data_IF_500066868299
#
_entry.id   IF_500066868299
#
_cell.length_a   1.000
_cell.length_b   1.000
_cell.length_c   1.000
_cell.angle_alpha   90.00
_cell.angle_beta   90.00
_cell.angle_gamma   90.00
#
_symmetry.space_group_name_H-M   'P 1'
#
loop_
_entity.id
_entity.type
_entity.pdbx_description
1 polymer ?
#
# COMPACT_ATOMS: atom_id res chain seq x y z
N UNK A 1 -1.26 8.92 -6.81
CA UNK A 1 -0.53 7.83 -7.05
C UNK A 1 -1.79 6.35 -7.21
N UNK A 2 -1.44 5.38 -8.76
CA UNK A 2 -2.27 4.70 -8.49
C UNK A 2 -1.09 3.55 -9.64
N UNK A 3 -1.07 2.40 -9.30
CA UNK A 3 -0.60 1.67 -10.08
C UNK A 3 1.10 1.23 -10.34
N UNK A 4 1.82 2.46 -9.37
CA UNK A 4 3.21 3.11 -9.95
C UNK A 4 4.72 1.16 -10.03
N UNK A 5 3.79 0.38 -9.15
CA UNK A 5 4.16 -0.95 -9.09
C UNK A 5 3.73 -1.93 -9.50
N UNK A 6 2.60 -1.81 -10.31
CA UNK A 6 1.68 -3.06 -10.82
C UNK A 6 2.60 -3.76 -11.35
N UNK A 7 2.42 -5.09 -10.75
CA UNK A 7 3.09 -6.12 -11.21
C UNK A 7 4.83 -6.12 -11.19
N UNK A 8 5.43 -5.47 -10.43
CA UNK A 8 6.77 -5.28 -10.65
C UNK A 8 7.22 -6.70 -9.08
N UNK A 9 7.09 -7.60 -9.31
CA UNK A 9 7.49 -9.01 -8.99
C UNK A 9 8.65 -8.80 -8.05
N UNK A 10 9.35 -8.03 -8.89
CA UNK A 10 11.35 -8.03 -8.45
C UNK A 10 11.62 -7.15 -7.47
N UNK A 11 10.91 -5.93 -7.29
CA UNK A 11 10.48 -4.61 -7.05
C UNK A 11 10.27 -5.20 -4.98
N UNK A 12 11.88 -4.85 -4.75
CA UNK A 12 11.83 -5.19 -3.03
C UNK A 12 12.63 -3.73 -2.41
N UNK A 13 13.15 -2.65 -3.15
CA UNK A 13 13.74 -1.23 -2.27
C UNK A 13 12.92 -0.15 -1.85
N UNK A 14 13.35 -0.14 -0.53
CA UNK A 14 13.26 1.52 -0.07
C UNK A 14 12.41 2.30 -0.38
N UNK A 15 12.12 3.10 -0.19
CA UNK A 15 10.96 4.27 -0.97
C UNK A 15 10.98 5.17 0.04
N UNK A 16 11.51 6.28 0.23
CA UNK A 16 11.59 7.83 0.82
C UNK A 16 10.79 8.64 -0.26
N UNK A 17 9.55 8.61 0.18
CA UNK A 17 8.56 9.46 -0.26
C UNK A 17 8.08 10.78 0.44
N UNK A 18 7.42 11.60 0.07
CA UNK A 18 6.65 12.70 0.33
C UNK A 18 5.76 11.99 -0.10
N UNK A 19 4.23 11.72 0.98
CA UNK A 19 3.06 11.48 0.59
C UNK A 19 2.27 12.64 1.32
N UNK A 20 2.50 13.40 1.89
CA UNK A 20 1.43 14.29 3.17
C UNK A 20 0.47 15.35 2.22
N UNK A 21 0.60 15.29 0.86
CA UNK A 21 -0.48 15.70 -0.06
C UNK A 21 -0.91 14.66 -0.92
N UNK A 22 -0.75 13.47 -0.44
CA UNK A 22 -1.70 12.51 -1.28
C UNK A 22 -2.91 12.56 -1.18
N UNK A 23 -3.61 12.36 -1.91
CA UNK A 23 -5.04 12.08 -1.95
C UNK A 23 -5.58 10.80 -2.40
N UNK A 24 -4.98 9.93 -3.11
CA UNK A 24 -5.18 8.84 -3.63
C UNK A 24 -3.98 8.11 -3.98
N UNK A 25 -4.50 6.35 -3.19
CA UNK A 25 -3.64 5.20 -3.39
C UNK A 25 -3.75 4.19 -3.74
N UNK A 26 -4.08 4.16 -5.43
CA UNK A 26 -4.64 2.76 -5.38
C UNK A 26 -3.53 1.76 -6.20
N UNK A 27 -3.87 0.38 -5.77
CA UNK A 27 -3.01 -0.34 -6.50
C UNK A 27 -1.31 -0.08 -7.06
N UNK A 28 -0.67 0.34 -5.53
CA UNK A 28 0.63 0.32 -6.01
C UNK A 28 1.06 -0.44 -6.14
N UNK A 29 1.20 -1.46 -5.40
CA UNK A 29 2.05 -2.65 -5.20
C UNK A 29 1.06 -3.98 -5.18
N UNK A 30 0.16 -3.47 -6.35
CA UNK A 30 -0.95 -4.30 -7.11
C UNK A 30 -0.39 -6.03 -7.63
N UNK A 31 -0.25 -7.37 -6.99
CA UNK A 31 0.93 -7.94 -7.54
C UNK A 31 2.31 -7.87 -7.34
N UNK A 32 2.93 -7.10 -6.71
CA UNK A 32 4.46 -6.75 -6.42
C UNK A 32 4.73 -7.85 -5.83
N UNK A 33 5.17 -9.31 -5.94
CA UNK A 33 5.21 -10.40 -5.48
C UNK A 33 6.25 -10.57 -4.26
N UNK A 34 7.38 -10.11 -4.47
CA UNK A 34 8.76 -9.65 -3.45
C UNK A 34 8.70 -8.83 -2.27
N UNK A 35 7.38 -8.12 -2.90
CA UNK A 35 7.92 -6.15 -2.45
C UNK A 35 7.40 -6.38 -0.20
N UNK A 36 8.38 -6.60 0.35
CA UNK A 36 8.28 -6.17 1.80
C UNK A 36 9.17 -5.18 2.45
N UNK A 37 8.95 -4.37 2.00
CA UNK A 37 10.31 -2.85 2.79
C UNK A 37 9.44 -2.39 3.34
N UNK A 38 9.53 -1.48 4.67
CA UNK A 38 8.57 -0.34 5.60
C UNK A 38 8.44 0.46 4.69
N UNK A 39 6.96 1.23 4.84
CA UNK A 39 6.73 2.19 3.80
C UNK A 39 6.40 3.23 5.18
N UNK A 40 7.08 4.77 5.59
CA UNK A 40 6.97 5.75 6.20
C UNK A 40 6.39 6.52 5.83
N UNK A 41 4.69 6.77 5.23
CA UNK A 41 4.08 7.23 4.42
C UNK A 41 2.79 8.25 5.08
N UNK A 42 2.81 9.33 5.10
CA UNK A 42 1.81 9.94 5.48
C UNK A 42 0.53 9.86 5.07
N UNK A 43 -0.17 9.19 5.42
CA UNK A 43 -1.78 9.12 5.12
C UNK A 43 -2.37 9.44 5.36
N UNK A 44 -2.69 10.36 5.84
CA UNK A 44 -3.52 11.86 6.74
C UNK A 44 -4.36 12.20 5.85
N UNK A 45 -3.89 12.46 4.19
CA UNK A 45 -4.97 13.28 3.27
C UNK A 45 -5.82 12.33 2.63
N UNK A 46 -5.12 10.85 2.54
CA UNK A 46 -5.91 9.83 1.59
C UNK A 46 -7.38 9.59 1.69
N UNK A 47 -7.79 9.08 0.36
CA UNK A 47 -9.12 8.76 0.91
C UNK A 47 -9.52 7.74 0.70
N UNK A 48 -8.61 6.89 -0.27
CA UNK A 48 -8.65 5.31 -1.20
C UNK A 48 -7.01 4.66 -1.13
N UNK A 49 -7.31 3.37 -0.68
CA UNK A 49 -6.16 2.69 -0.35
C UNK A 49 -6.81 1.47 -1.47
N UNK A 50 -7.64 1.17 -2.33
CA UNK A 50 -8.02 0.10 -2.46
C UNK A 50 -7.06 -0.92 -3.49
N UNK A 51 -7.03 -2.38 -3.09
CA UNK A 51 -6.33 -2.97 -3.56
C UNK A 51 -4.47 -2.60 -3.58
N UNK A 52 -4.45 -2.05 -2.55
CA UNK A 52 -2.75 -1.23 -2.59
C UNK A 52 -1.83 -2.47 -2.30
N UNK A 53 -1.84 -3.81 -1.67
CA UNK A 53 -1.10 -4.53 -1.59
C UNK A 53 -1.85 -5.73 -2.33
N UNK A 54 -2.95 -5.92 -2.92
CA UNK A 54 -3.72 -7.37 -3.15
C UNK A 54 -2.89 -7.65 -3.96
N UNK A 55 -2.58 -9.53 -3.72
CA UNK A 55 -1.45 -10.22 -4.06
C UNK A 55 -0.04 -10.06 -4.33
N UNK A 56 0.24 -9.47 -3.16
CA UNK A 56 1.44 -9.68 -2.44
C UNK A 56 1.88 -10.23 -1.05
N UNK A 57 2.80 -11.79 -1.60
CA UNK A 57 2.57 -12.45 -0.85
C UNK A 57 3.54 -12.75 -0.20
N UNK A 58 4.45 -11.73 0.03
CA UNK A 58 5.84 -11.87 0.88
C UNK A 58 6.10 -10.44 1.69
N UNK A 59 4.83 -9.64 1.63
CA UNK A 59 4.57 -8.74 2.64
C UNK A 59 4.49 -9.42 3.66
N UNK A 60 5.03 -8.85 4.66
CA UNK A 60 4.71 -9.79 6.32
C UNK A 60 4.72 -8.35 7.07
N UNK A 61 4.56 -6.93 6.73
CA UNK A 61 4.35 -5.57 7.60
C UNK A 61 3.35 -5.35 8.18
N UNK A 62 3.42 -4.60 9.52
CA UNK A 62 1.75 -4.31 10.27
C UNK A 62 2.51 -2.57 9.82
N UNK A 63 1.29 -2.08 9.33
CA UNK A 63 1.81 -0.82 9.24
C UNK A 63 0.63 0.25 9.93
N UNK A 64 1.18 1.21 9.83
CA UNK A 64 0.56 2.21 10.90
C UNK A 64 -0.20 3.58 10.02
N UNK A 65 -1.04 2.91 9.41
CA UNK A 65 -1.40 3.93 8.09
C UNK A 65 -2.44 4.88 8.98
N UNK A 66 -2.86 5.72 9.00
CA UNK A 66 -4.20 6.69 9.25
C UNK A 66 -4.84 6.43 8.60
N UNK A 67 -6.02 5.85 8.97
CA UNK A 67 -7.27 5.38 7.66
C UNK A 67 -8.33 6.15 7.93
N UNK A 68 -8.26 7.26 8.76
CA UNK A 68 -9.61 8.04 9.22
C UNK A 68 -10.08 8.94 8.70
N UNK A 69 -9.64 8.99 7.33
CA UNK A 69 -9.90 9.59 5.56
C UNK A 69 -10.43 8.62 4.87
N UNK A 70 -9.96 7.35 4.80
CA UNK A 70 -9.96 6.38 4.01
C UNK A 70 -11.17 5.78 4.00
N UNK A 71 -12.35 6.08 2.77
CA UNK A 71 -13.47 5.98 2.83
C UNK A 71 -13.86 3.88 2.39
N UNK A 72 -14.39 3.61 2.91
CA UNK A 72 -15.58 2.24 2.69
C UNK A 72 -15.00 1.22 1.66
N UNK A 73 -13.68 1.54 1.11
CA UNK A 73 -12.94 0.52 0.30
C UNK A 73 -11.62 0.16 -0.02
N UNK A 74 -11.09 -0.26 1.10
CA UNK A 74 -9.67 -0.50 1.46
C UNK A 74 -10.33 -2.04 1.79
N UNK A 75 -11.10 -2.86 2.12
CA UNK A 75 -11.40 -4.56 2.30
C UNK A 75 -10.44 -4.96 1.21
N UNK A 76 -10.63 -4.79 0.21
CA UNK A 76 -9.12 -5.51 -0.42
C UNK A 76 -8.03 -4.97 -1.02
N UNK A 77 -7.37 -4.17 0.32
CA UNK A 77 -6.13 -3.48 0.29
C UNK A 77 -5.27 -5.08 0.66
N UNK A 78 -5.21 -6.28 1.67
CA UNK A 78 -3.96 -6.50 1.55
C UNK A 78 -5.07 -8.26 0.92
N UNK A 79 -6.10 -7.99 0.53
CA UNK A 79 -6.38 -9.26 0.25
C UNK A 79 -4.83 -10.49 -0.83
N UNK A 80 -5.61 -11.52 0.00
CA UNK A 80 -4.06 -12.61 -1.14
C UNK A 80 -2.61 -11.67 -0.44
N UNK A 81 -2.38 -11.23 0.76
CA UNK A 81 -1.21 -10.64 1.01
C UNK A 81 -1.07 -11.09 2.50
N UNK A 82 0.26 -11.41 2.93
CA UNK A 82 0.46 -11.30 4.55
C UNK A 82 1.00 -9.65 5.36
N UNK A 83 0.60 -9.03 4.66
CA UNK A 83 0.50 -7.60 5.80
C UNK A 83 -1.01 -7.27 5.94
N UNK A 84 -0.79 -6.05 7.43
CA UNK A 84 -1.93 -5.94 8.00
C UNK A 84 -1.99 -4.19 8.15
N UNK A 85 -3.27 -4.20 8.89
CA UNK A 85 -2.98 -2.46 9.53
C UNK A 85 -2.83 -2.73 11.16
N UNK A 86 -2.31 -1.61 11.86
CA UNK A 86 -2.28 -1.71 13.15
C UNK A 86 -3.15 -1.48 14.17
#
# INVERSE_FOLDING_TARGET
MAGMFLYASNFNQPLDWDTSNVKYMSAVFYQAWNFNQPLEWDTSQVKTMTAMFLGTPSLTQTFDFDMSKVGGSYGSMFWSSGGSLG
#
